data_IF_282876344686
#
_entry.id   IF_282876344686
#
_cell.length_a   1.000
_cell.length_b   1.000
_cell.length_c   1.000
_cell.angle_alpha   90.00
_cell.angle_beta   90.00
_cell.angle_gamma   90.00
#
_symmetry.space_group_name_H-M   'P 1'
#
loop_
_entity.id
_entity.type
_entity.pdbx_description
1 polymer ?
#
# COMPACT_ATOMS: atom_id res chain seq x y z
N UNK A 1 61.29 -47.34 -21.53
CA UNK A 1 59.60 -47.36 -21.16
C UNK A 1 59.14 -46.67 -20.53
N UNK A 2 58.01 -45.60 -21.11
CA UNK A 2 57.61 -44.45 -20.85
C UNK A 2 56.97 -44.47 -19.15
N UNK A 3 57.15 -43.87 -18.40
CA UNK A 3 55.90 -43.00 -17.34
C UNK A 3 56.01 -41.71 -17.58
N UNK A 4 54.67 -40.79 -18.29
CA UNK A 4 54.29 -39.44 -18.26
C UNK A 4 53.88 -39.43 -16.91
N UNK A 5 53.96 -38.62 -16.21
CA UNK A 5 52.33 -38.16 -15.08
C UNK A 5 52.50 -36.43 -15.20
N UNK A 6 51.50 -36.00 -15.65
CA UNK A 6 51.01 -34.71 -16.12
C UNK A 6 50.52 -34.35 -14.35
N UNK A 7 50.52 -33.64 -13.80
CA UNK A 7 49.84 -33.20 -13.49
C UNK A 7 48.37 -32.46 -13.82
N UNK A 8 47.04 -32.68 -13.79
CA UNK A 8 45.76 -31.98 -14.02
C UNK A 8 45.80 -30.69 -12.64
N UNK A 9 45.98 -29.49 -13.11
CA UNK A 9 45.76 -28.54 -12.15
C UNK A 9 44.04 -28.04 -13.07
N UNK A 10 43.10 -28.79 -12.18
CA UNK A 10 41.62 -28.53 -12.37
C UNK A 10 41.64 -27.33 -11.34
N UNK A 11 41.81 -25.70 -12.11
CA UNK A 11 41.29 -24.77 -11.93
C UNK A 11 39.44 -24.29 -11.84
N UNK A 12 39.37 -24.78 -10.66
CA UNK A 12 37.57 -24.76 -10.31
C UNK A 12 37.77 -23.05 -10.19
N UNK A 13 37.32 -22.04 -11.06
CA UNK A 13 37.53 -20.72 -11.21
C UNK A 13 35.95 -20.11 -10.79
N UNK A 14 35.49 -20.19 -9.40
CA UNK A 14 34.19 -19.84 -8.53
C UNK A 14 34.26 -18.47 -9.05
N UNK A 15 33.10 -17.82 -10.11
CA UNK A 15 32.14 -17.04 -10.25
C UNK A 15 31.48 -16.89 -9.34
N UNK A 16 32.15 -16.29 -8.45
CA UNK A 16 31.36 -15.17 -7.27
C UNK A 16 30.86 -14.06 -8.20
N UNK A 17 29.19 -14.30 -8.59
CA UNK A 17 29.13 -12.66 -9.09
C UNK A 17 28.74 -12.31 -8.29
N UNK A 18 29.34 -10.75 -8.24
CA UNK A 18 28.73 -9.77 -7.53
C UNK A 18 27.19 -9.12 -7.46
N UNK A 19 26.37 -9.62 -7.03
CA UNK A 19 24.88 -9.22 -7.39
C UNK A 19 24.95 -7.66 -6.17
N UNK A 20 25.14 -6.69 -6.93
CA UNK A 20 24.62 -5.20 -6.55
C UNK A 20 23.70 -4.99 -6.82
N UNK A 21 22.83 -4.81 -5.45
CA UNK A 21 21.21 -4.33 -5.39
C UNK A 21 21.27 -3.09 -5.91
N UNK A 22 20.35 -2.49 -6.60
CA UNK A 22 20.60 -0.90 -7.15
C UNK A 22 20.32 -0.42 -6.32
N UNK A 23 20.43 0.83 -6.10
CA UNK A 23 19.78 2.34 -5.23
C UNK A 23 18.23 2.07 -4.87
N UNK A 24 17.55 2.54 -3.89
CA UNK A 24 16.55 2.78 -3.27
C UNK A 24 15.74 3.50 -4.58
N UNK A 25 14.45 3.58 -5.23
CA UNK A 25 14.28 4.40 -5.51
C UNK A 25 13.32 5.59 -5.22
N UNK A 26 13.68 6.69 -5.00
CA UNK A 26 13.39 7.48 -3.34
C UNK A 26 12.24 8.48 -4.02
N UNK A 27 11.39 8.96 -2.95
CA UNK A 27 10.25 10.10 -3.29
C UNK A 27 10.18 11.08 -2.02
N UNK A 28 9.99 12.56 -2.51
CA UNK A 28 9.73 13.51 -1.43
C UNK A 28 8.66 13.15 -0.94
N UNK A 29 8.36 14.13 -0.08
CA UNK A 29 7.39 14.25 0.55
C UNK A 29 6.49 15.65 0.10
N UNK A 30 7.30 16.13 -0.60
CA UNK A 30 6.87 17.53 -1.64
C UNK A 30 6.59 16.85 -2.85
N UNK A 31 7.39 15.69 -3.48
CA UNK A 31 6.17 15.15 -4.72
C UNK A 31 5.27 14.32 -4.26
N UNK A 32 5.07 13.80 -3.23
CA UNK A 32 3.94 12.97 -2.68
C UNK A 32 2.68 14.17 -2.98
N UNK A 33 2.61 15.18 -2.35
CA UNK A 33 1.88 15.95 -1.72
C UNK A 33 1.26 16.62 -3.32
N UNK A 34 2.20 16.29 -4.43
CA UNK A 34 1.53 16.95 -6.14
C UNK A 34 0.79 15.74 -6.56
N UNK A 35 1.11 14.18 -6.19
CA UNK A 35 0.48 13.42 -6.92
C UNK A 35 -1.05 14.00 -7.44
N UNK A 36 -1.77 12.86 -8.41
CA UNK A 36 -3.17 12.88 -8.84
C UNK A 36 -3.94 12.32 -7.87
N UNK A 37 -4.32 12.30 -6.93
CA UNK A 37 -5.58 11.76 -6.08
C UNK A 37 -6.52 11.47 -6.77
N UNK A 38 -6.93 12.25 -8.07
CA UNK A 38 -8.19 12.23 -8.15
C UNK A 38 -9.02 13.21 -7.62
N UNK A 39 -10.44 13.45 -7.88
CA UNK A 39 -11.31 14.46 -7.43
C UNK A 39 -11.62 14.39 -5.75
N UNK A 40 -11.02 15.48 -5.26
CA UNK A 40 -11.77 15.69 -3.36
C UNK A 40 -13.38 15.37 -3.65
N UNK A 41 -13.60 13.69 -2.92
CA UNK A 41 -14.94 13.55 -2.43
C UNK A 41 -15.75 14.08 -1.72
N UNK A 42 -16.01 15.17 -1.92
CA UNK A 42 -17.15 16.02 -1.17
C UNK A 42 -18.51 15.30 -0.79
N UNK A 43 -18.96 15.00 -1.39
CA UNK A 43 -19.93 13.89 -1.03
C UNK A 43 -19.58 11.99 -0.40
N UNK A 44 -18.04 12.49 0.24
CA UNK A 44 -17.77 11.38 0.53
C UNK A 44 -18.93 10.71 1.77
N UNK A 45 -19.84 11.22 2.47
CA UNK A 45 -20.21 10.40 3.60
C UNK A 45 -22.00 9.82 2.69
N UNK A 46 -22.16 10.16 1.74
CA UNK A 46 -23.46 9.71 1.02
C UNK A 46 -22.82 8.95 0.06
N UNK A 47 -21.41 8.87 -0.43
CA UNK A 47 -20.88 7.78 -1.01
C UNK A 47 -20.67 6.65 0.05
N UNK A 48 -20.29 6.50 0.93
CA UNK A 48 -19.99 5.62 1.87
C UNK A 48 -21.21 4.78 2.44
N UNK A 49 -22.70 5.70 3.07
CA UNK A 49 -23.69 5.11 3.42
C UNK A 49 -24.45 4.32 2.17
N UNK A 50 -24.06 4.76 0.83
CA UNK A 50 -24.85 3.82 -0.26
C UNK A 50 -24.00 2.69 -0.40
N UNK A 51 -22.85 2.45 -0.21
CA UNK A 51 -21.72 1.45 -0.14
C UNK A 51 -22.39 0.90 1.05
N UNK A 52 -21.94 1.16 1.59
CA UNK A 52 -22.72 0.26 3.23
C UNK A 52 -24.25 -0.45 2.79
N UNK A 53 -25.38 0.47 2.21
CA UNK A 53 -26.59 -0.63 2.42
C UNK A 53 -26.44 -1.42 1.16
N UNK A 54 -25.05 -1.20 0.20
CA UNK A 54 -25.44 -2.22 -0.38
C UNK A 54 -24.74 -3.62 -0.55
N UNK A 55 -23.67 -2.99 0.50
CA UNK A 55 -22.61 -4.37 0.56
C UNK A 55 -23.30 -5.35 2.09
N UNK A 56 -23.50 -4.44 3.21
CA UNK A 56 -24.11 -5.21 4.18
C UNK A 56 -24.86 -6.20 4.26
N UNK A 57 -24.78 -7.33 5.01
CA UNK A 57 -25.37 -8.16 5.20
C UNK A 57 -27.48 -8.32 5.06
N UNK A 58 -27.34 -7.11 6.26
CA UNK A 58 -28.75 -6.39 6.60
C UNK A 58 -28.21 -4.79 6.70
N UNK A 59 -28.54 -4.22 5.52
CA UNK A 59 -28.39 -3.05 5.98
C UNK A 59 -29.20 -2.05 6.64
N UNK A 60 -30.64 -2.58 7.30
CA UNK A 60 -31.44 -2.10 8.10
C UNK A 60 -31.13 -2.30 9.65
N UNK A 61 -30.28 -3.08 9.82
CA UNK A 61 -29.30 -2.88 11.16
C UNK A 61 -28.11 -2.53 11.07
N UNK A 62 -27.93 -1.57 10.23
CA UNK A 62 -26.24 -0.59 10.23
C UNK A 62 -26.83 0.55 11.01
N UNK A 63 -25.95 0.77 12.26
CA UNK A 63 -25.43 1.40 12.97
C UNK A 63 -24.25 2.50 12.74
N UNK A 64 -24.09 3.92 12.97
CA UNK A 64 -23.11 4.21 12.21
C UNK A 64 -22.28 5.39 13.48
N UNK A 65 -21.36 5.97 13.81
CA UNK A 65 -20.77 6.83 14.93
C UNK A 65 -19.70 7.19 14.43
N UNK A 66 -20.09 7.69 13.22
CA UNK A 66 -18.95 8.85 12.74
C UNK A 66 -18.32 8.23 11.03
N UNK A 67 -18.14 9.45 10.15
CA UNK A 67 -17.13 8.96 9.11
C UNK A 67 -16.39 10.35 9.03
N UNK A 68 -15.26 9.96 8.89
CA UNK A 68 -14.35 10.70 8.56
C UNK A 68 -14.13 11.76 7.55
N UNK A 69 -13.31 12.92 8.00
CA UNK A 69 -13.45 13.40 6.51
C UNK A 69 -11.84 12.81 5.69
N UNK A 70 -12.36 12.78 4.31
CA UNK A 70 -11.11 12.44 3.23
C UNK A 70 -9.73 13.10 3.44
N UNK A 71 -8.55 11.98 3.43
CA UNK A 71 -7.09 12.05 3.61
C UNK A 71 -6.63 11.79 2.25
N UNK A 72 -5.69 12.05 1.83
CA UNK A 72 -4.96 11.75 1.19
C UNK A 72 -4.17 10.55 1.18
N UNK A 73 -4.18 9.59 0.22
CA UNK A 73 -3.63 8.11 0.65
C UNK A 73 -2.60 8.06 -0.48
N UNK A 74 -1.48 7.37 -0.21
CA UNK A 74 -0.60 6.80 -1.45
C UNK A 74 0.36 5.51 -1.23
N UNK A 75 -0.42 4.85 -2.04
CA UNK A 75 0.89 3.17 -1.56
C UNK A 75 1.78 3.19 -3.09
N UNK A 76 3.02 2.96 -2.42
CA UNK A 76 4.11 2.46 -3.92
C UNK A 76 4.47 0.73 -3.58
N UNK A 77 4.13 0.27 -4.97
CA UNK A 77 4.25 -1.39 -4.96
C UNK A 77 5.56 -1.29 -5.78
N UNK A 78 6.23 -2.63 -5.89
CA UNK A 78 6.85 -2.82 -6.54
C UNK A 78 7.36 -4.27 -5.94
N UNK A 79 6.79 -5.49 -6.97
CA UNK A 79 6.81 -6.98 -6.76
C UNK A 79 7.42 -8.02 -7.12
N UNK A 80 8.58 -7.28 -8.11
CA UNK A 80 9.29 -8.20 -9.27
C UNK A 80 10.57 -8.53 -8.47
N UNK A 81 10.95 -9.51 -7.96
CA UNK A 81 12.38 -10.25 -7.72
C UNK A 81 13.05 -11.10 -8.76
N UNK A 82 14.64 -10.48 -9.05
CA UNK A 82 15.14 -9.61 -8.02
C UNK A 82 14.50 -7.96 -8.97
N UNK A 83 14.82 -7.10 -7.89
CA UNK A 83 14.38 -5.17 -8.60
C UNK A 83 15.40 -5.07 -9.05
N UNK A 84 15.14 -5.03 -10.65
CA UNK A 84 16.15 -4.21 -11.23
C UNK A 84 15.54 -2.69 -11.72
N UNK A 85 16.93 -1.69 -12.10
CA UNK A 85 16.21 -0.77 -11.76
C UNK A 85 15.54 -0.43 -13.13
N UNK A 86 14.90 -0.85 -13.94
CA UNK A 86 13.94 -0.66 -14.55
C UNK A 86 12.44 -1.19 -14.30
N UNK A 87 12.59 -1.68 -12.97
CA UNK A 87 11.35 -2.36 -12.43
C UNK A 87 10.29 -1.53 -12.14
N UNK A 88 9.03 -1.37 -12.99
CA UNK A 88 7.96 -0.30 -12.61
C UNK A 88 7.38 -0.26 -11.57
N UNK A 89 7.13 0.72 -10.94
CA UNK A 89 6.60 1.34 -9.55
C UNK A 89 4.95 1.22 -9.98
N UNK A 90 4.18 0.57 -9.13
CA UNK A 90 2.72 0.52 -9.13
C UNK A 90 2.62 1.90 -8.18
N UNK A 91 1.72 3.20 -8.52
CA UNK A 91 1.36 4.24 -7.61
C UNK A 91 -0.27 4.15 -7.42
N UNK A 92 -0.97 3.25 -5.76
CA UNK A 92 -1.93 3.46 -6.00
C UNK A 92 -2.21 4.66 -5.02
N UNK A 93 -2.95 6.09 -5.87
CA UNK A 93 -3.86 7.17 -4.86
C UNK A 93 -5.07 7.32 -4.74
N UNK A 94 -5.80 7.88 -3.61
CA UNK A 94 -6.83 8.23 -3.97
C UNK A 94 -7.27 9.02 -2.27
N UNK A 95 -8.16 9.18 -1.45
CA UNK A 95 -8.54 9.64 0.10
C UNK A 95 -9.09 8.53 0.09
N UNK A 96 -8.80 8.13 1.92
CA UNK A 96 -9.12 7.24 2.37
C UNK A 96 -10.00 7.93 3.08
N UNK A 97 -11.41 7.22 4.02
CA UNK A 97 -12.12 8.24 4.56
C UNK A 97 -12.38 6.89 5.23
N UNK A 98 -12.77 7.15 6.84
CA UNK A 98 -12.47 6.17 7.82
C UNK A 98 -14.17 5.81 8.23
N UNK A 99 -15.19 5.23 8.52
CA UNK A 99 -16.38 4.65 9.22
C UNK A 99 -16.41 3.49 10.23
N UNK A 100 -17.22 4.56 11.47
CA UNK A 100 -16.98 3.69 12.59
C UNK A 100 -18.83 2.85 12.52
N UNK A 101 -18.68 1.34 11.98
CA UNK A 101 -19.96 0.86 12.18
C UNK A 101 -19.71 -0.59 12.83
N UNK A 102 -21.27 -0.76 12.65
CA UNK A 102 -22.11 -2.48 13.79
C UNK A 102 -23.02 -2.13 13.02
N UNK A 103 -23.13 -3.66 12.40
CA UNK A 103 -24.29 -4.14 11.84
C UNK A 103 -24.33 -5.89 12.22
N UNK A 104 -25.52 -6.42 11.73
CA UNK A 104 -25.68 -7.68 12.31
C UNK A 104 -24.86 -8.37 11.01
N UNK A 105 -24.41 -9.51 11.42
CA UNK A 105 -24.03 -11.25 10.84
C UNK A 105 -25.33 -11.57 9.61
N UNK A 106 -24.59 -13.01 9.32
CA UNK A 106 -25.81 -13.78 8.94
C UNK A 106 -26.21 -14.73 9.97
N UNK A 107 -25.90 -14.91 10.78
CA UNK A 107 -26.81 -15.56 12.36
C UNK A 107 -27.40 -14.31 13.02
N UNK A 108 -27.27 -12.95 12.41
CA UNK A 108 -28.50 -11.98 13.36
C UNK A 108 -28.33 -10.88 14.35
N UNK A 109 -26.86 -11.56 14.31
CA UNK A 109 -26.20 -10.92 15.49
C UNK A 109 -25.44 -10.21 15.05
N UNK A 110 -24.98 -8.35 16.32
CA UNK A 110 -24.24 -7.69 15.71
C UNK A 110 -22.80 -8.13 15.93
N UNK A 111 -22.06 -7.56 14.85
CA UNK A 111 -21.07 -7.79 14.88
C UNK A 111 -19.64 -7.18 16.08
N UNK A 112 -20.41 -5.81 16.52
CA UNK A 112 -19.41 -4.86 17.08
C UNK A 112 -19.20 -3.70 16.44
N UNK A 113 -18.78 -2.92 16.94
CA UNK A 113 -18.22 -1.78 16.45
C UNK A 113 -16.91 -2.05 16.09
N UNK A 114 -16.70 -1.89 14.57
CA UNK A 114 -15.72 -1.83 13.49
C UNK A 114 -15.99 -0.75 12.75
N UNK A 115 -14.51 -0.04 12.75
CA UNK A 115 -13.70 0.93 12.16
C UNK A 115 -12.85 0.70 10.69
N UNK A 116 -13.85 1.15 9.47
CA UNK A 116 -13.12 0.17 8.18
C UNK A 116 -12.99 1.46 7.27
N UNK A 117 -11.51 1.33 6.59
CA UNK A 117 -11.04 2.24 5.89
C UNK A 117 -11.85 1.99 4.52
N UNK A 118 -12.12 3.01 3.83
CA UNK A 118 -12.55 3.02 2.39
C UNK A 118 -11.37 4.53 1.71
N UNK A 119 -11.03 3.35 0.48
CA UNK A 119 -10.20 4.63 -0.62
C UNK A 119 -10.89 4.99 -1.71
N UNK A 120 -11.13 6.77 -1.61
CA UNK A 120 -12.08 7.20 -2.64
C UNK A 120 -11.03 7.63 -3.61
N UNK A 121 -11.52 6.95 -4.99
CA UNK A 121 -10.89 8.23 -6.46
C UNK A 121 -12.48 8.22 -7.07
N UNK A 122 -12.26 9.39 -7.88
CA UNK A 122 -13.04 9.89 -8.73
C UNK A 122 -14.76 9.73 -8.70
N UNK A 123 -14.90 9.38 -7.57
CA UNK A 123 -16.04 8.89 -7.06
C UNK A 123 -16.34 7.51 -6.69
N UNK A 124 -15.69 6.74 -6.96
CA UNK A 124 -15.37 5.55 -6.74
C UNK A 124 -14.60 5.19 -5.42
N UNK A 125 -15.51 3.69 -4.65
CA UNK A 125 -14.95 2.88 -3.59
C UNK A 125 -13.87 2.30 -3.79
N UNK A 126 -13.40 1.76 -2.95
CA UNK A 126 -11.90 1.23 -3.73
C UNK A 126 -11.56 0.05 -1.98
N UNK A 127 -12.43 -1.12 -1.58
CA UNK A 127 -11.84 -1.42 -0.22
C UNK A 127 -10.91 -2.92 -0.22
N UNK A 128 -10.24 -2.86 0.90
CA UNK A 128 -8.70 -4.25 1.06
C UNK A 128 -7.71 -3.68 0.47
N UNK A 129 -7.62 -2.09 0.33
CA UNK A 129 -6.17 -1.80 -0.38
C UNK A 129 -4.60 -1.59 0.97
N UNK A 130 -4.53 -2.16 0.67
CA UNK A 130 -3.32 -2.51 1.69
C UNK A 130 -2.52 -0.81 2.14
N UNK A 131 -2.41 -0.94 2.92
CA UNK A 131 -2.10 -0.42 3.57
C UNK A 131 -2.83 1.30 4.56
N UNK A 132 -4.20 1.40 3.29
CA UNK A 132 -5.03 2.26 4.03
C UNK A 132 -5.58 1.30 5.62
N UNK A 133 -5.86 2.58 6.02
CA UNK A 133 -5.81 2.51 7.74
C UNK A 133 -6.56 3.39 8.72
N UNK A 134 -7.01 3.51 9.47
CA UNK A 134 -7.62 4.31 10.54
C UNK A 134 -7.03 4.77 11.49
N UNK A 135 -5.54 4.63 11.56
CA UNK A 135 -4.77 4.21 12.86
C UNK A 135 -3.67 5.43 12.15
N UNK A 136 -3.74 6.33 11.51
CA UNK A 136 -2.80 7.18 11.59
C UNK A 136 -3.89 8.58 10.92
N UNK A 137 -3.55 9.82 11.41
CA UNK A 137 -4.02 10.91 11.26
C UNK A 137 -3.11 11.95 10.36
N UNK A 138 -2.28 11.13 9.30
CA UNK A 138 -1.24 11.75 8.53
C UNK A 138 -2.06 12.27 7.72
N UNK A 139 -1.74 13.17 6.65
CA UNK A 139 -2.34 13.45 5.43
C UNK A 139 -0.92 14.42 4.59
N UNK A 140 -0.37 13.56 3.60
CA UNK A 140 -1.31 12.20 3.27
C UNK A 140 -0.85 11.37 3.64
N UNK A 141 -1.79 10.10 4.39
CA UNK A 141 -0.73 8.68 4.32
C UNK A 141 -0.09 8.26 3.41
N UNK A 142 1.51 7.38 3.78
CA UNK A 142 1.97 7.31 2.93
C UNK A 142 2.07 5.45 3.06
N UNK A 143 2.17 4.69 2.12
CA UNK A 143 2.91 3.32 2.36
C UNK A 143 3.59 2.94 1.26
N UNK A 144 4.60 1.65 1.85
CA UNK A 144 5.29 1.64 1.06
C UNK A 144 5.22 -0.12 1.41
N UNK A 145 5.07 -1.00 0.21
CA UNK A 145 5.21 -2.41 -0.19
C UNK A 145 6.75 -3.07 0.44
N UNK A 146 6.51 -3.89 1.37
CA UNK A 146 8.08 -4.36 2.03
C UNK A 146 8.61 -5.30 0.99
N UNK A 147 9.99 -4.84 0.79
CA UNK A 147 10.70 -5.13 -0.51
C UNK A 147 10.81 -4.91 -1.62
N UNK A 148 9.91 -3.42 -1.64
CA UNK A 148 10.41 -2.68 -3.21
C UNK A 148 11.35 -1.69 -3.05
N UNK A 149 12.03 -1.94 -2.22
CA UNK A 149 13.68 -1.01 -2.46
C UNK A 149 13.05 0.65 -2.65
N UNK A 150 12.05 0.89 -2.04
CA UNK A 150 11.91 2.59 -2.36
C UNK A 150 11.59 3.17 -0.93
N UNK A 151 12.19 4.83 -1.07
CA UNK A 151 12.20 5.14 0.20
C UNK A 151 11.44 6.55 0.25
N UNK A 152 10.79 6.90 1.27
CA UNK A 152 10.44 8.42 1.36
C UNK A 152 11.43 9.39 2.11
N UNK A 153 11.00 10.28 2.29
CA UNK A 153 11.97 11.31 2.24
C UNK A 153 11.54 12.82 2.75
N UNK A 154 11.55 13.33 3.59
CA UNK A 154 11.64 14.54 4.29
C UNK A 154 12.48 15.61 4.76
N UNK A 155 12.59 16.67 3.71
CA UNK A 155 13.87 17.38 3.60
C UNK A 155 15.44 16.65 3.97
N UNK A 156 15.03 15.83 3.22
CA UNK A 156 16.67 15.10 2.68
C UNK A 156 16.91 13.85 3.85
N UNK A 157 15.94 13.47 4.71
CA UNK A 157 15.87 12.42 5.20
C UNK A 157 14.77 11.39 5.55
N UNK A 158 15.42 10.14 5.47
CA UNK A 158 14.33 8.91 5.14
C UNK A 158 13.61 8.76 6.38
N UNK A 159 12.13 8.48 6.04
CA UNK A 159 10.95 8.78 7.22
C UNK A 159 10.04 7.47 7.39
N UNK A 160 10.06 6.89 8.62
CA UNK A 160 9.02 5.65 8.34
C UNK A 160 7.82 5.80 7.85
N UNK A 161 7.41 4.69 7.07
CA UNK A 161 6.05 4.52 6.39
C UNK A 161 5.27 3.67 6.93
N UNK A 162 4.40 3.44 6.61
CA UNK A 162 3.47 2.13 6.74
C UNK A 162 3.53 1.24 5.58
N UNK A 163 3.54 -0.37 6.17
CA UNK A 163 3.60 -1.40 4.95
C UNK A 163 2.42 -1.42 4.31
#
# INVERSE_FOLDING_TARGET
MKKLLLPALLGSTLLTGCYTLPDPTEFTMEQIHHLDYGSYPRNHEQLIKRHLAQTLIDPRSMMLDGISRPRKFVRFERRFHPIETDTPIRIITGYVVCARVNAKNSYGGYTGWQLHPYLIRDGRIYENVFGTGCYSDDDPMVSVEPGSYIKVLENGKEIRVNP
#
